data_IF_167848621238
#
_entry.id   IF_167848621238
#
_cell.length_a   1.000
_cell.length_b   1.000
_cell.length_c   1.000
_cell.angle_alpha   90.00
_cell.angle_beta   90.00
_cell.angle_gamma   90.00
#
_symmetry.space_group_name_H-M   'P 1'
#
loop_
_entity.id
_entity.type
_entity.pdbx_description
1 polymer ?
#
# COMPACT_ATOMS: atom_id res chain seq x y z
N UNK A 1 39.87 -11.66 -10.79
CA UNK A 1 38.75 -10.94 -10.74
C UNK A 1 37.85 -10.48 -12.19
N UNK A 2 36.87 -10.15 -12.32
CA UNK A 2 36.37 -9.50 -13.37
C UNK A 2 36.32 -8.29 -13.49
N UNK A 3 36.27 -7.74 -14.78
CA UNK A 3 36.71 -6.38 -14.93
C UNK A 3 35.08 -5.73 -14.28
N UNK A 4 34.05 -6.35 -14.03
CA UNK A 4 33.24 -5.84 -13.69
C UNK A 4 33.60 -5.11 -11.89
N UNK A 5 34.29 -5.92 -11.66
CA UNK A 5 34.67 -5.53 -10.25
C UNK A 5 35.73 -4.80 -9.46
N UNK A 6 36.35 -4.35 -10.62
CA UNK A 6 37.29 -3.00 -11.02
C UNK A 6 36.71 -1.88 -10.77
N UNK A 7 36.27 -1.79 -12.53
CA UNK A 7 34.62 -0.67 -12.19
C UNK A 7 34.03 -0.40 -10.81
N UNK A 8 33.88 -1.07 -10.34
CA UNK A 8 32.70 -0.85 -9.34
C UNK A 8 33.32 -0.38 -7.61
N UNK A 9 35.20 -1.31 -8.05
CA UNK A 9 36.25 -0.38 -6.41
C UNK A 9 36.24 0.82 -6.91
N UNK A 10 36.70 1.43 -8.52
CA UNK A 10 36.92 2.52 -8.97
C UNK A 10 35.43 3.26 -8.65
N UNK A 11 34.40 2.73 -8.86
CA UNK A 11 33.14 4.13 -8.07
C UNK A 11 33.44 4.50 -6.80
N UNK A 12 33.45 3.30 -5.58
CA UNK A 12 33.58 3.26 -4.41
C UNK A 12 34.69 4.27 -4.14
N UNK A 13 35.82 3.91 -4.62
CA UNK A 13 37.15 4.88 -4.50
C UNK A 13 36.97 6.33 -4.76
N UNK A 14 36.05 6.80 -6.09
CA UNK A 14 35.90 8.32 -7.01
C UNK A 14 34.96 8.97 -5.64
N UNK A 15 33.94 7.60 -5.06
CA UNK A 15 32.53 8.33 -4.11
C UNK A 15 33.74 8.76 -2.68
N UNK A 16 34.69 8.31 -2.28
CA UNK A 16 35.40 8.68 -1.47
C UNK A 16 36.13 9.68 -1.67
N UNK A 17 36.92 9.97 -2.62
CA UNK A 17 37.80 10.85 -2.87
C UNK A 17 36.83 12.26 -2.99
N UNK A 18 35.51 12.09 -3.77
CA UNK A 18 34.25 13.21 -3.81
C UNK A 18 34.08 13.69 -2.73
N UNK A 19 33.84 12.87 -1.44
CA UNK A 19 33.03 12.52 -0.05
C UNK A 19 31.70 12.90 -1.09
N UNK A 20 31.36 11.95 -1.50
CA UNK A 20 29.58 11.53 -2.10
C UNK A 20 28.79 11.42 -1.16
N UNK A 21 27.51 11.72 -0.57
CA UNK A 21 26.88 11.80 0.35
C UNK A 21 26.13 10.51 -0.36
N UNK A 22 26.05 10.02 -1.41
CA UNK A 22 25.09 9.71 -1.89
C UNK A 22 26.22 8.51 -3.30
N UNK A 23 25.84 7.23 -3.41
CA UNK A 23 26.60 5.94 -3.97
C UNK A 23 25.44 5.33 -4.78
N UNK A 24 25.15 5.00 -5.64
CA UNK A 24 24.54 4.16 -6.22
C UNK A 24 25.37 3.02 -6.54
N UNK A 25 24.72 1.91 -6.50
CA UNK A 25 25.47 0.36 -6.94
C UNK A 25 24.67 -0.39 -7.35
N UNK A 26 23.36 0.11 -7.69
CA UNK A 26 22.28 -0.63 -8.69
C UNK A 26 22.83 -1.60 -9.36
N UNK A 27 22.08 -2.84 -10.12
CA UNK A 27 22.29 -3.14 -11.06
C UNK A 27 23.52 -4.08 -11.44
N UNK A 28 24.54 -3.95 -10.40
CA UNK A 28 26.15 -4.18 -10.73
C UNK A 28 26.07 -5.57 -10.51
N UNK A 29 25.58 -6.51 -10.46
CA UNK A 29 25.50 -8.06 -10.12
C UNK A 29 26.52 -8.55 -9.07
N UNK A 30 26.14 -7.80 -8.09
CA UNK A 30 26.67 -7.68 -6.72
C UNK A 30 25.94 -8.95 -5.83
N UNK A 31 26.93 -10.17 -5.76
CA UNK A 31 26.96 -11.33 -4.94
C UNK A 31 27.10 -10.82 -3.02
N UNK A 32 27.70 -10.05 -2.96
CA UNK A 32 28.49 -9.19 -1.69
C UNK A 32 28.79 -8.22 -1.48
N UNK A 33 28.76 -7.53 -0.36
CA UNK A 33 29.32 -5.71 -0.65
C UNK A 33 30.61 -6.55 -0.24
N UNK A 34 31.39 -4.95 -1.12
CA UNK A 34 32.68 -4.93 -0.82
C UNK A 34 33.32 -4.26 0.26
N UNK A 35 34.06 -4.47 1.41
CA UNK A 35 34.90 -4.01 1.98
C UNK A 35 35.08 -2.59 2.22
N UNK A 36 35.54 -2.41 1.28
CA UNK A 36 35.63 -0.90 1.22
C UNK A 36 34.95 0.02 1.12
N UNK A 37 33.15 0.05 1.08
CA UNK A 37 32.26 0.65 0.95
C UNK A 37 31.96 1.07 2.92
N UNK A 38 32.23 0.65 3.41
CA UNK A 38 32.39 0.79 5.02
C UNK A 38 33.14 1.63 5.51
N UNK A 39 34.39 2.07 4.31
CA UNK A 39 34.84 3.28 4.99
C UNK A 39 33.94 4.45 4.23
N UNK A 40 32.70 4.34 3.89
CA UNK A 40 32.41 5.48 3.16
C UNK A 40 31.26 5.99 4.23
N UNK A 41 32.12 6.10 5.57
CA UNK A 41 31.01 6.72 7.00
C UNK A 41 29.99 8.07 6.95
N UNK A 42 30.32 8.60 5.50
CA UNK A 42 29.96 9.64 5.26
C UNK A 42 28.52 10.00 4.49
N UNK A 43 28.43 8.55 4.24
CA UNK A 43 27.49 8.16 3.02
C UNK A 43 25.82 8.32 3.83
N UNK A 44 24.90 9.01 3.32
CA UNK A 44 23.55 9.42 3.87
C UNK A 44 22.75 8.80 3.02
N UNK A 45 23.06 8.63 1.93
CA UNK A 45 22.03 7.49 0.26
C UNK A 45 23.25 6.33 0.32
N UNK A 46 22.32 5.43 0.24
CA UNK A 46 23.07 3.90 -0.75
C UNK A 46 22.44 2.89 -1.20
N UNK A 47 21.99 3.37 -2.34
CA UNK A 47 20.99 2.24 -3.44
C UNK A 47 22.21 1.32 -3.81
N UNK A 48 21.52 -0.27 -3.43
CA UNK A 48 21.56 -1.55 -4.16
C UNK A 48 20.90 -2.36 -4.63
N UNK A 49 19.89 -1.28 -5.49
CA UNK A 49 18.57 -2.24 -6.10
C UNK A 49 19.44 -3.02 -7.19
N UNK A 50 17.90 -3.91 -7.34
CA UNK A 50 18.58 -5.14 -8.53
C UNK A 50 19.93 -5.81 -8.68
N UNK A 51 20.74 -6.74 -7.40
CA UNK A 51 21.46 -6.81 -7.49
C UNK A 51 21.22 -8.48 -7.03
N UNK A 52 22.76 -9.97 -6.20
CA UNK A 52 22.28 -10.48 -5.70
C UNK A 52 22.49 -11.37 -4.63
N UNK A 53 22.70 -10.33 -3.25
CA UNK A 53 22.90 -9.83 -2.15
C UNK A 53 21.87 -11.25 -1.37
N UNK A 54 22.44 -11.81 -0.67
CA UNK A 54 21.96 -12.91 0.12
C UNK A 54 22.28 -12.96 1.11
N UNK A 55 22.79 -11.69 2.02
CA UNK A 55 23.06 -11.26 3.23
C UNK A 55 23.47 -9.96 3.11
N UNK A 56 22.86 -9.22 4.20
CA UNK A 56 24.04 -7.64 4.58
C UNK A 56 24.43 -8.03 6.10
N UNK A 57 26.58 -7.73 5.62
CA UNK A 57 27.58 -7.65 6.52
C UNK A 57 27.09 -6.96 7.45
N UNK A 58 27.42 -7.42 8.90
CA UNK A 58 27.33 -6.34 10.15
C UNK A 58 28.04 -5.10 9.98
N UNK A 59 28.66 -5.13 9.60
CA UNK A 59 29.90 -4.07 8.95
C UNK A 59 29.08 -2.80 7.95
N UNK A 60 27.30 -3.11 7.88
CA UNK A 60 26.40 -1.83 7.43
C UNK A 60 26.54 -1.11 8.31
N UNK A 61 26.73 -1.04 9.59
CA UNK A 61 26.53 -0.43 10.63
C UNK A 61 27.86 0.55 10.91
N UNK A 62 28.32 0.87 10.13
CA UNK A 62 29.64 1.95 10.20
C UNK A 62 29.22 2.69 9.26
N UNK A 63 28.23 2.43 8.49
CA UNK A 63 27.58 3.51 7.28
C UNK A 63 27.04 4.41 8.35
N UNK A 64 27.07 5.20 10.06
CA UNK A 64 26.03 5.57 10.75
C UNK A 64 25.94 6.78 10.11
N UNK A 65 25.96 7.68 9.69
CA UNK A 65 25.01 8.47 8.80
C UNK A 65 23.98 8.03 7.70
N UNK A 66 23.64 7.01 7.44
CA UNK A 66 22.47 6.53 6.33
C UNK A 66 21.30 7.07 6.73
N UNK A 67 20.86 7.62 6.12
CA UNK A 67 19.52 8.17 5.99
C UNK A 67 18.54 7.42 5.27
N UNK A 68 19.01 6.92 4.23
CA UNK A 68 18.11 6.11 2.90
C UNK A 68 18.86 4.87 2.18
N UNK A 69 18.86 3.62 2.35
CA UNK A 69 19.06 2.33 2.35
C UNK A 69 18.26 1.46 1.28
N UNK A 70 18.22 1.25 0.50
CA UNK A 70 17.79 0.30 -0.90
C UNK A 70 18.57 -0.61 -1.31
N UNK A 71 17.58 -1.84 -0.93
CA UNK A 71 17.55 -3.13 -1.17
C UNK A 71 16.96 -3.88 -2.02
N UNK A 72 16.04 -3.56 -2.61
CA UNK A 72 14.98 -3.87 -4.04
C UNK A 72 15.31 -4.91 -4.47
N UNK A 73 14.76 -5.76 -4.57
CA UNK A 73 15.26 -6.75 -6.26
C UNK A 73 16.76 -7.60 -5.48
N UNK A 74 16.44 -8.00 -4.76
CA UNK A 74 17.73 -8.86 -4.65
C UNK A 74 17.42 -10.25 -3.75
N UNK A 75 18.29 -11.15 -2.89
CA UNK A 75 17.99 -12.42 -2.38
C UNK A 75 18.10 -12.51 -0.80
N UNK A 76 17.88 -11.51 -0.27
CA UNK A 76 17.86 -11.29 1.17
C UNK A 76 17.36 -12.30 1.84
N UNK A 77 17.51 -13.08 2.87
CA UNK A 77 16.68 -13.68 3.63
C UNK A 77 16.31 -13.67 4.71
N UNK A 78 17.37 -12.36 4.96
CA UNK A 78 17.02 -11.90 6.58
C UNK A 78 17.49 -10.17 6.62
N UNK A 79 17.42 -9.43 7.71
CA UNK A 79 18.78 -8.17 7.78
C UNK A 79 19.40 -8.80 9.24
N UNK A 80 20.74 -8.32 9.01
CA UNK A 80 21.89 -8.41 10.40
C UNK A 80 20.53 -7.19 11.35
N UNK A 81 20.94 -7.71 12.91
CA UNK A 81 20.68 -7.17 13.68
C UNK A 81 21.27 -5.88 13.59
N UNK A 82 22.28 -5.27 13.41
CA UNK A 82 23.60 -4.64 13.17
C UNK A 82 22.79 -3.18 12.28
N UNK A 83 21.70 -3.29 11.75
CA UNK A 83 21.17 -2.98 10.98
C UNK A 83 19.98 -1.78 11.73
N UNK A 84 19.91 -1.78 12.91
CA UNK A 84 19.30 -1.18 13.91
C UNK A 84 20.31 -0.28 14.48
N UNK A 85 22.06 -0.42 14.52
CA UNK A 85 22.90 0.71 14.60
C UNK A 85 22.71 1.95 13.67
N UNK A 86 21.82 2.06 12.76
CA UNK A 86 21.94 3.20 11.70
C UNK A 86 20.79 3.83 11.98
N UNK A 87 21.08 4.77 13.42
CA UNK A 87 20.59 5.66 13.99
C UNK A 87 20.01 6.70 13.54
N UNK A 88 20.50 6.90 12.12
CA UNK A 88 19.99 8.39 11.12
C UNK A 88 18.52 7.68 9.99
N UNK A 89 18.64 6.40 10.07
CA UNK A 89 17.85 6.16 8.81
C UNK A 89 16.58 6.48 8.87
N UNK A 90 16.07 7.23 8.02
CA UNK A 90 14.73 7.65 7.55
C UNK A 90 14.26 6.35 6.82
N UNK A 91 14.25 5.77 5.89
CA UNK A 91 13.77 5.62 4.63
C UNK A 91 14.53 3.70 4.59
N UNK A 92 14.16 2.49 4.39
CA UNK A 92 14.69 1.51 4.25
C UNK A 92 13.56 0.48 3.65
N UNK A 93 14.22 0.68 2.20
CA UNK A 93 13.35 -0.24 1.44
C UNK A 93 14.22 -1.64 1.10
N UNK A 94 13.54 -2.81 1.44
CA UNK A 94 13.47 -3.98 1.18
C UNK A 94 12.51 -5.12 0.36
N UNK A 95 11.97 -4.09 -0.62
CA UNK A 95 11.32 -4.95 -1.60
C UNK A 95 11.64 -5.92 -2.48
N UNK A 96 10.91 -6.90 -2.71
CA UNK A 96 11.09 -8.19 -3.51
C UNK A 96 12.30 -8.47 -3.51
N UNK A 97 12.55 -9.15 -2.27
CA UNK A 97 13.36 -10.20 -1.55
C UNK A 97 12.75 -11.60 -0.93
N UNK A 98 13.76 -12.31 -0.18
CA UNK A 98 13.16 -13.45 0.52
C UNK A 98 13.01 -13.66 1.63
N UNK A 99 12.71 -12.25 2.48
CA UNK A 99 12.69 -12.45 4.00
C UNK A 99 11.89 -13.31 4.54
N UNK A 100 11.59 -14.26 5.20
CA UNK A 100 10.61 -15.17 5.78
C UNK A 100 10.40 -14.24 6.90
N UNK A 101 11.27 -13.74 7.40
CA UNK A 101 11.19 -12.87 9.06
C UNK A 101 11.84 -11.26 9.13
N UNK A 102 11.82 -10.81 9.43
CA UNK A 102 12.01 -9.32 10.01
C UNK A 102 13.21 -9.66 11.22
N UNK A 103 14.08 -8.62 11.63
CA UNK A 103 14.57 -9.14 12.39
C UNK A 103 14.19 -8.38 13.73
N UNK A 104 13.61 -8.31 15.27
CA UNK A 104 13.63 -7.61 16.33
C UNK A 104 13.76 -6.09 16.13
N UNK A 105 15.33 -6.23 15.81
CA UNK A 105 16.03 -5.25 16.16
C UNK A 105 15.78 -3.94 15.46
N UNK A 106 14.71 -3.76 14.37
CA UNK A 106 14.12 -3.49 13.69
C UNK A 106 13.52 -1.87 14.65
N UNK A 107 12.95 -2.13 15.33
CA UNK A 107 12.04 -1.54 16.34
C UNK A 107 12.98 -0.34 17.33
N UNK A 108 14.55 -0.64 17.14
CA UNK A 108 15.45 0.44 17.42
C UNK A 108 15.86 1.58 16.29
N UNK A 109 15.39 1.76 15.24
CA UNK A 109 15.21 2.71 13.93
C UNK A 109 14.37 3.56 14.45
N UNK A 110 14.72 4.81 15.54
CA UNK A 110 13.79 5.55 15.72
C UNK A 110 13.58 6.81 15.19
N UNK A 111 14.55 6.45 13.89
CA UNK A 111 13.77 7.61 12.83
C UNK A 111 13.08 7.23 11.77
N UNK A 112 12.98 6.02 11.66
CA UNK A 112 12.39 5.50 10.54
C UNK A 112 11.03 6.06 10.10
N UNK A 113 10.78 6.40 9.50
CA UNK A 113 9.64 6.84 8.62
C UNK A 113 8.74 6.46 7.52
N UNK A 114 9.89 5.71 6.33
CA UNK A 114 9.33 4.60 5.51
C UNK A 114 9.64 3.11 5.53
N UNK A 115 9.23 2.43 5.62
CA UNK A 115 9.87 0.85 5.90
C UNK A 115 8.85 0.02 4.44
N UNK A 116 9.53 -0.12 3.54
CA UNK A 116 9.00 -1.18 1.91
C UNK A 116 9.47 -2.74 2.65
N UNK A 117 8.55 -3.32 2.86
CA UNK A 117 8.74 -4.90 2.87
C UNK A 117 7.57 -5.24 1.44
N UNK A 118 7.31 -4.53 0.60
CA UNK A 118 6.99 -5.51 -0.47
C UNK A 118 7.36 -6.66 -0.97
N UNK A 119 6.74 -7.55 -1.64
CA UNK A 119 7.59 -8.87 -2.15
C UNK A 119 8.34 -9.64 -1.25
N UNK A 120 8.37 -9.94 -0.58
CA UNK A 120 8.74 -11.24 0.68
C UNK A 120 7.93 -12.08 0.90
N UNK A 121 8.65 -12.47 2.00
CA UNK A 121 7.52 -14.28 2.14
C UNK A 121 7.60 -13.97 3.71
N UNK A 122 7.14 -12.79 4.29
CA UNK A 122 6.66 -12.40 5.39
C UNK A 122 5.06 -13.23 6.26
N UNK A 123 5.28 -14.07 7.03
CA UNK A 123 4.05 -14.66 7.79
C UNK A 123 3.32 -14.01 8.70
N UNK A 124 4.46 -13.21 9.59
CA UNK A 124 3.68 -12.18 10.81
C UNK A 124 5.29 -10.90 10.49
N UNK A 125 5.43 -9.87 11.75
CA UNK A 125 5.97 -9.22 12.27
C UNK A 125 6.62 -9.65 13.42
N UNK A 126 8.05 -9.32 14.05
CA UNK A 126 8.33 -9.04 15.38
C UNK A 126 7.44 -7.74 15.65
N UNK A 127 7.08 -8.27 17.26
CA UNK A 127 6.33 -7.73 18.32
C UNK A 127 7.13 -6.29 18.33
N UNK A 128 8.38 -5.79 18.12
CA UNK A 128 9.08 -4.47 18.13
C UNK A 128 9.09 -3.53 17.07
N UNK A 129 8.36 -4.48 16.13
CA UNK A 129 8.31 -3.18 14.90
C UNK A 129 6.96 -1.99 15.77
N UNK A 130 6.56 -2.33 16.66
CA UNK A 130 5.70 -1.31 17.37
C UNK A 130 6.32 -0.17 17.83
N UNK A 131 7.58 -0.40 18.29
CA UNK A 131 8.13 0.87 19.02
C UNK A 131 9.05 1.47 18.12
N UNK A 132 8.26 1.85 16.38
CA UNK A 132 9.14 2.33 15.54
C UNK A 132 8.32 3.89 15.78
N UNK A 133 8.46 4.56 16.35
CA UNK A 133 7.77 6.22 16.61
C UNK A 133 7.13 6.94 15.38
N UNK A 134 8.19 7.11 14.62
CA UNK A 134 8.06 7.91 13.61
C UNK A 134 7.70 7.19 12.27
N UNK A 135 7.21 5.77 12.23
CA UNK A 135 6.67 5.58 10.93
C UNK A 135 5.29 5.92 10.45
N UNK A 136 5.66 6.21 9.34
CA UNK A 136 4.35 6.73 8.38
C UNK A 136 4.31 5.75 7.03
N UNK A 137 4.72 5.21 6.67
CA UNK A 137 4.42 4.55 5.19
C UNK A 137 4.97 3.50 5.82
N UNK A 138 4.29 2.49 5.86
CA UNK A 138 4.52 0.86 5.72
C UNK A 138 3.92 -0.48 4.52
N UNK A 139 4.56 -0.80 3.51
CA UNK A 139 4.25 -1.29 2.40
C UNK A 139 4.66 -2.86 3.16
N UNK A 140 3.51 -3.62 3.08
CA UNK A 140 3.64 -5.05 3.73
C UNK A 140 2.64 -5.71 2.34
N UNK A 141 2.53 -5.55 0.81
CA UNK A 141 1.82 -5.89 -0.12
C UNK A 141 2.72 -6.79 -0.68
N UNK A 142 1.98 -7.80 -1.39
CA UNK A 142 2.83 -9.08 -1.99
C UNK A 142 3.39 -10.06 -0.95
N UNK A 143 2.78 -10.50 0.34
CA UNK A 143 3.34 -11.30 1.27
C UNK A 143 2.37 -12.47 1.76
N UNK A 144 3.38 -13.16 2.77
CA UNK A 144 2.06 -14.33 2.97
C UNK A 144 1.70 -13.93 4.16
N UNK A 145 0.96 -12.91 4.49
CA UNK A 145 -0.09 -12.64 5.69
C UNK A 145 -1.54 -13.58 5.93
N UNK A 146 -1.63 -13.73 6.66
CA UNK A 146 -3.33 -14.28 6.29
C UNK A 146 -4.20 -13.52 7.33
N UNK A 147 -3.43 -13.09 8.35
CA UNK A 147 -3.97 -11.96 9.05
C UNK A 147 -3.31 -10.84 9.19
N UNK A 148 -4.03 -9.75 9.73
CA UNK A 148 -3.39 -8.66 9.76
C UNK A 148 -2.53 -8.17 11.42
N UNK A 149 -1.00 -7.96 11.35
CA UNK A 149 -0.53 -8.17 12.42
C UNK A 149 -0.68 -7.24 13.39
N UNK A 150 -1.16 -7.67 14.52
CA UNK A 150 -1.66 -7.05 15.69
C UNK A 150 -0.66 -6.07 16.02
N UNK A 151 0.29 -5.63 15.93
CA UNK A 151 1.81 -4.99 16.06
C UNK A 151 1.65 -3.49 14.81
N UNK A 152 0.81 -3.63 13.89
CA UNK A 152 0.96 -2.51 12.77
C UNK A 152 -0.44 -1.49 13.62
N UNK A 153 -1.25 -1.76 14.40
CA UNK A 153 -2.23 -1.27 15.03
C UNK A 153 -1.82 -0.11 15.98
N UNK A 154 -0.26 -0.28 16.45
CA UNK A 154 0.35 0.59 17.36
C UNK A 154 1.01 1.74 16.84
N UNK A 155 1.43 1.07 16.09
CA UNK A 155 2.15 2.92 14.77
C UNK A 155 1.22 3.98 14.71
N UNK A 156 1.47 4.42 15.93
CA UNK A 156 0.36 5.96 16.04
C UNK A 156 0.79 6.82 15.17
N UNK A 157 1.94 6.73 14.25
CA UNK A 157 2.21 7.65 13.40
C UNK A 157 1.73 7.62 12.21
N UNK A 158 1.38 6.45 11.59
CA UNK A 158 0.87 5.61 10.29
C UNK A 158 0.14 6.40 9.64
N UNK A 159 0.01 6.65 7.83
CA UNK A 159 -0.59 7.45 6.97
C UNK A 159 -1.28 6.70 5.97
N UNK A 160 0.20 5.62 5.49
CA UNK A 160 -0.03 5.22 4.62
C UNK A 160 0.86 3.81 5.08
N UNK A 161 -0.79 2.62 4.94
CA UNK A 161 -0.50 1.27 5.03
C UNK A 161 -0.76 0.39 3.82
N UNK A 162 0.05 -0.49 3.15
CA UNK A 162 -0.47 -1.35 1.89
C UNK A 162 0.12 -2.58 2.43
N UNK A 163 -1.46 -3.52 2.68
CA UNK A 163 -0.91 -4.52 3.10
C UNK A 163 -1.82 -5.35 2.03
N UNK A 164 -2.16 -5.36 0.29
CA UNK A 164 -2.62 -5.73 -0.44
C UNK A 164 -1.68 -7.36 -1.25
N UNK A 165 -2.39 -7.95 -1.97
CA UNK A 165 -1.33 -9.13 -2.45
C UNK A 165 -1.63 -10.16 -0.89
N UNK A 166 -2.18 -10.35 -0.14
CA UNK A 166 -2.20 -11.07 0.88
C UNK A 166 -3.00 -12.53 1.13
N UNK A 167 -3.45 -12.81 1.97
CA UNK A 167 -4.56 -13.67 2.39
C UNK A 167 -4.96 -13.64 3.38
N UNK A 168 -5.60 -12.33 3.70
CA UNK A 168 -6.10 -11.98 4.79
C UNK A 168 -7.83 -11.96 4.66
N UNK A 169 -8.64 -12.55 5.43
CA UNK A 169 -9.98 -13.15 5.76
C UNK A 169 -10.38 -11.85 6.46
N UNK A 170 -10.06 -11.14 6.99
CA UNK A 170 -10.71 -10.50 8.09
C UNK A 170 -9.69 -9.30 8.69
N UNK A 171 -10.29 -7.50 8.75
CA UNK A 171 -9.17 -6.87 9.35
C UNK A 171 -9.98 -6.92 11.26
N UNK A 172 -8.69 -6.38 11.96
CA UNK A 172 -9.26 -6.08 13.21
C UNK A 172 -9.77 -5.47 13.93
N UNK A 173 -10.44 -5.15 14.20
CA UNK A 173 -11.23 -4.27 15.19
C UNK A 173 -10.22 -2.44 15.57
N UNK A 174 -9.25 -4.11 16.03
CA UNK A 174 -7.88 -2.51 16.34
C UNK A 174 -7.17 -1.69 15.14
N UNK A 175 -7.74 -1.84 14.06
CA UNK A 175 -7.69 -1.16 12.97
C UNK A 175 -8.12 0.82 13.34
N UNK A 176 -8.92 0.62 14.08
CA UNK A 176 -9.30 1.70 14.42
C UNK A 176 -8.42 2.43 15.51
N UNK A 177 -7.61 2.29 15.46
CA UNK A 177 -6.02 2.56 16.80
C UNK A 177 -5.30 3.87 15.96
N UNK A 178 -5.22 3.41 14.58
CA UNK A 178 -4.56 4.26 13.14
C UNK A 178 -5.30 5.19 13.00
N UNK A 179 -5.93 6.32 14.11
CA UNK A 179 -6.21 7.74 13.61
C UNK A 179 -5.49 8.70 12.80
N UNK A 180 -4.32 8.64 12.70
CA UNK A 180 -3.54 9.48 11.06
C UNK A 180 -3.90 8.09 9.93
N UNK A 181 -4.18 7.14 9.74
CA UNK A 181 -4.13 6.70 8.28
C UNK A 181 -5.14 7.63 7.33
N UNK A 182 -4.53 7.58 6.53
CA UNK A 182 -4.91 8.27 5.35
C UNK A 182 -5.44 7.22 4.38
N UNK A 183 -4.48 6.25 3.98
CA UNK A 183 -4.13 5.63 2.83
C UNK A 183 -4.17 4.20 3.06
N UNK A 184 -4.94 3.55 2.75
CA UNK A 184 -4.90 1.92 3.36
C UNK A 184 -5.05 1.24 2.05
N UNK A 185 -4.71 0.31 1.42
CA UNK A 185 -4.61 -0.80 0.39
C UNK A 185 -4.71 -2.17 1.25
N UNK A 186 -6.32 -2.76 0.98
CA UNK A 186 -6.06 -4.06 0.86
C UNK A 186 -6.58 -5.16 0.02
N UNK A 187 -6.55 -4.56 -1.30
CA UNK A 187 -6.64 -5.26 -2.32
C UNK A 187 -5.96 -6.53 -2.58
N UNK A 188 -6.56 -7.33 -3.82
CA UNK A 188 -5.59 -8.93 -3.74
C UNK A 188 -6.14 -9.65 -2.64
N UNK A 189 -6.92 -9.52 -1.66
CA UNK A 189 -7.30 -10.48 -0.48
C UNK A 189 -8.51 -11.26 -0.57
N UNK A 190 -9.23 -11.99 0.80
CA UNK A 190 -10.00 -12.31 0.73
C UNK A 190 -11.23 -11.92 1.61
N UNK A 191 -11.31 -10.43 1.88
CA UNK A 191 -12.12 -9.81 2.57
C UNK A 191 -13.77 -10.27 2.02
N UNK A 192 -14.74 -10.66 3.27
CA UNK A 192 -15.60 -10.88 3.41
C UNK A 192 -16.80 -9.35 3.87
N UNK A 193 -16.09 -9.08 4.74
CA UNK A 193 -16.56 -7.62 5.52
C UNK A 193 -15.64 -6.87 6.21
N UNK A 194 -15.87 -5.19 6.55
CA UNK A 194 -14.97 -4.50 7.30
C UNK A 194 -15.68 -4.70 9.13
N UNK A 195 -15.15 -4.31 9.78
CA UNK A 195 -15.77 -4.54 11.30
C UNK A 195 -16.05 -3.19 11.51
N UNK A 196 -17.46 -2.84 12.45
CA UNK A 196 -18.02 -1.44 12.28
C UNK A 196 -17.56 -0.53 12.77
N UNK A 197 -16.34 -0.73 13.64
CA UNK A 197 -15.22 0.15 13.85
C UNK A 197 -14.57 0.68 13.42
N UNK A 198 -14.69 0.62 11.74
CA UNK A 198 -13.95 0.95 10.87
C UNK A 198 -13.76 2.33 10.42
N UNK A 199 -15.47 2.75 10.85
CA UNK A 199 -16.21 4.02 11.13
C UNK A 199 -15.02 5.25 11.69
N UNK A 200 -14.37 4.41 12.80
CA UNK A 200 -13.85 5.55 13.67
C UNK A 200 -12.66 6.16 12.11
N UNK A 201 -12.51 5.69 11.54
CA UNK A 201 -11.24 6.24 10.60
C UNK A 201 -12.10 7.62 9.73
N UNK A 202 -13.32 7.96 9.88
CA UNK A 202 -13.58 8.73 9.08
C UNK A 202 -13.44 10.05 8.99
N UNK A 203 -12.44 10.23 10.00
CA UNK A 203 -11.65 11.66 10.12
C UNK A 203 -10.46 11.82 9.68
N UNK A 204 -9.61 10.58 9.13
CA UNK A 204 -8.17 11.16 8.81
C UNK A 204 -8.21 10.07 7.42
N UNK A 205 -9.24 9.02 6.98
CA UNK A 205 -8.99 8.22 5.75
C UNK A 205 -9.55 8.75 4.75
N UNK A 206 -8.43 8.82 3.49
CA UNK A 206 -8.54 9.43 2.17
C UNK A 206 -8.89 8.84 0.90
N UNK A 207 -8.20 7.38 1.04
CA UNK A 207 -8.18 6.56 0.02
C UNK A 207 -8.58 4.92 0.43
N UNK A 208 -9.16 3.99 0.02
CA UNK A 208 -9.56 3.10 0.60
C UNK A 208 -9.26 2.43 -0.65
N UNK A 209 -8.49 1.24 -0.68
CA UNK A 209 -8.93 0.17 -1.83
C UNK A 209 -9.06 -1.25 -1.21
N UNK A 210 -10.44 -1.81 -1.63
CA UNK A 210 -10.96 -2.88 -1.35
C UNK A 210 -11.06 -4.05 -2.53
N UNK A 211 -9.95 -3.52 -3.62
CA UNK A 211 -10.29 -4.24 -5.25
C UNK A 211 -10.11 -5.71 -5.13
N UNK A 212 -10.70 -6.53 -5.87
CA UNK A 212 -10.45 -8.02 -6.10
C UNK A 212 -10.37 -8.41 -4.65
N UNK A 213 -11.63 -8.57 -3.98
CA UNK A 213 -11.75 -9.50 -2.63
C UNK A 213 -13.02 -9.96 -3.12
N UNK A 214 -13.95 -10.63 -1.77
CA UNK A 214 -14.92 -11.42 -2.07
C UNK A 214 -16.35 -10.81 -1.39
N UNK A 215 -16.19 -9.09 -1.05
CA UNK A 215 -17.60 -8.76 -0.93
C UNK A 215 -18.83 -8.74 -1.59
N UNK A 216 -19.87 -9.56 -0.96
CA UNK A 216 -20.65 -9.50 -1.37
C UNK A 216 -21.87 -8.13 -1.72
N UNK A 217 -21.60 -7.53 -0.63
CA UNK A 217 -21.79 -5.61 -0.22
C UNK A 217 -20.92 -5.45 0.01
N UNK A 218 -21.09 -3.64 -0.06
CA UNK A 218 -20.55 -2.52 0.19
C UNK A 218 -21.06 -2.77 2.35
N UNK A 219 -19.70 -2.57 2.95
CA UNK A 219 -20.26 -2.34 4.38
C UNK A 219 -20.81 -1.53 4.75
N UNK A 220 -21.81 -0.78 5.39
CA UNK A 220 -22.72 0.57 5.77
C UNK A 220 -21.34 1.29 6.64
N UNK A 221 -20.76 0.62 7.10
CA UNK A 221 -19.47 1.55 7.68
C UNK A 221 -18.65 2.51 6.65
N UNK A 222 -18.53 2.10 5.45
CA UNK A 222 -17.59 2.81 4.43
C UNK A 222 -18.21 3.91 4.32
N UNK A 223 -19.46 3.76 4.00
CA UNK A 223 -20.18 5.21 3.70
C UNK A 223 -20.19 5.91 5.22
N UNK A 224 -19.55 6.05 6.15
CA UNK A 224 -19.67 6.96 7.25
C UNK A 224 -17.79 7.88 6.94
N UNK A 225 -17.15 6.95 6.36
CA UNK A 225 -16.01 7.39 6.13
C UNK A 225 -16.14 8.90 5.12
N UNK A 226 -16.18 10.44 5.75
CA UNK A 226 -16.72 11.43 5.31
C UNK A 226 -15.69 12.08 4.54
N UNK A 227 -14.80 11.58 4.97
CA UNK A 227 -13.44 12.09 4.29
C UNK A 227 -12.51 11.41 3.35
N UNK A 228 -13.09 10.65 3.06
CA UNK A 228 -12.82 9.27 1.81
C UNK A 228 -13.11 10.13 -0.14
N UNK A 229 -11.58 10.43 -0.48
CA UNK A 229 -12.01 11.18 -1.84
C UNK A 229 -11.71 9.77 -2.58
N UNK A 230 -11.18 8.70 -2.72
CA UNK A 230 -10.90 7.47 -3.47
C UNK A 230 -11.53 6.54 -3.17
N UNK A 231 -12.07 5.38 -3.62
CA UNK A 231 -13.08 4.21 -3.44
C UNK A 231 -12.64 3.57 -4.12
N UNK A 232 -11.84 2.04 -3.84
CA UNK A 232 -11.58 1.16 -5.32
C UNK A 232 -12.50 -0.14 -4.70
N UNK A 233 -13.40 -0.50 -5.40
CA UNK A 233 -14.06 -1.59 -5.24
C UNK A 233 -14.17 -2.62 -6.21
N UNK A 234 -13.09 -2.60 -7.56
CA UNK A 234 -13.03 -3.17 -8.67
C UNK A 234 -13.17 -4.65 -7.99
N UNK A 235 -13.64 -5.53 -9.06
CA UNK A 235 -13.01 -7.00 -9.37
C UNK A 235 -13.59 -8.01 -7.20
N UNK A 236 -14.87 -7.13 -7.17
CA UNK A 236 -15.91 -7.55 -6.07
C UNK A 236 -16.74 -8.66 -6.39
N UNK A 237 -17.89 -8.99 -5.43
CA UNK A 237 -18.92 -9.83 -5.94
C UNK A 237 -20.37 -8.92 -5.39
N UNK A 238 -20.07 -7.92 -5.46
CA UNK A 238 -21.10 -6.39 -4.79
C UNK A 238 -22.36 -6.60 -5.41
N UNK A 239 -23.62 -6.73 -5.32
CA UNK A 239 -24.72 -7.13 -6.03
C UNK A 239 -25.95 -5.88 -5.74
N UNK A 240 -25.34 -4.65 -5.09
CA UNK A 240 -25.70 -3.57 -4.73
C UNK A 240 -24.94 -2.37 -3.91
N UNK A 241 -25.42 -1.48 -4.60
CA UNK A 241 -24.58 -0.45 -3.43
C UNK A 241 -25.88 0.11 -2.16
N UNK A 242 -25.27 0.42 -0.84
CA UNK A 242 -26.02 0.84 0.11
C UNK A 242 -26.64 2.25 -0.41
N UNK A 243 -27.80 3.07 0.09
CA UNK A 243 -28.57 4.05 -0.14
C UNK A 243 -27.36 4.85 0.68
N UNK A 244 -26.61 4.52 1.55
CA UNK A 244 -25.97 5.69 2.54
C UNK A 244 -24.68 6.07 1.28
N UNK A 245 -24.94 5.27 0.48
CA UNK A 245 -23.15 5.63 -0.16
C UNK A 245 -23.21 7.67 -0.39
N UNK A 246 -24.17 8.23 -0.79
CA UNK A 246 -24.42 9.65 -0.96
C UNK A 246 -23.79 10.48 0.84
N UNK A 247 -23.33 9.39 1.71
CA UNK A 247 -23.11 10.20 2.75
C UNK A 247 -21.47 10.49 2.46
N UNK A 248 -20.39 9.59 1.50
CA UNK A 248 -19.06 10.23 0.89
C UNK A 248 -19.47 11.58 0.03
N UNK A 249 -19.62 12.71 0.72
CA UNK A 249 -19.27 13.84 -0.05
C UNK A 249 -18.38 14.49 -0.09
N UNK A 250 -17.33 13.77 -0.06
CA UNK A 250 -15.80 14.17 -0.88
C UNK A 250 -15.42 13.04 -1.45
N UNK A 251 -15.98 12.59 -1.94
CA UNK A 251 -16.24 10.92 -3.03
C UNK A 251 -15.59 11.84 -4.34
N UNK A 252 -14.37 11.76 -5.03
CA UNK A 252 -13.98 12.14 -6.12
C UNK A 252 -13.78 10.86 -6.97
N UNK A 253 -13.18 9.68 -7.02
CA UNK A 253 -13.27 8.66 -7.59
C UNK A 253 -13.97 7.61 -6.99
N UNK A 254 -14.39 6.89 -7.34
CA UNK A 254 -15.18 5.83 -7.68
C UNK A 254 -15.20 4.44 -8.72
N UNK A 255 -14.46 3.79 -8.32
CA UNK A 255 -14.21 2.18 -8.96
C UNK A 255 -15.12 1.22 -8.73
N UNK A 256 -16.06 0.68 -9.69
CA UNK A 256 -16.80 -0.63 -8.90
C UNK A 256 -16.80 -1.12 -10.08
N UNK A 257 -15.49 -1.65 -11.17
CA UNK A 257 -15.34 -2.45 -11.93
C UNK A 257 -15.68 -3.82 -11.73
N UNK A 258 -16.32 -4.69 -12.70
CA UNK A 258 -16.25 -6.02 -12.53
C UNK A 258 -17.26 -6.71 -11.06
N UNK A 259 -17.99 -6.42 -10.88
CA UNK A 259 -18.70 -7.08 -10.22
C UNK A 259 -20.12 -7.10 -10.57
N UNK A 260 -21.16 -7.61 -9.86
CA UNK A 260 -22.47 -7.99 -10.25
C UNK A 260 -23.88 -6.79 -9.51
N UNK A 261 -23.20 -5.58 -10.04
CA UNK A 261 -24.31 -4.68 -10.25
C UNK A 261 -25.54 -4.67 -10.96
N UNK A 262 -26.68 -4.96 -10.36
CA UNK A 262 -27.99 -4.59 -11.16
C UNK A 262 -28.76 -3.54 -11.22
N UNK A 263 -28.24 -2.81 -10.16
CA UNK A 263 -29.20 -1.86 -10.16
C UNK A 263 -28.01 -0.52 -9.01
N UNK A 264 -28.37 0.78 -9.15
CA UNK A 264 -27.50 1.75 -8.87
C UNK A 264 -28.67 2.35 -7.59
N UNK A 265 -28.18 3.01 -6.34
CA UNK A 265 -29.29 3.76 -5.67
C UNK A 265 -29.44 5.24 -6.36
N UNK A 266 -30.58 5.47 -6.35
CA UNK A 266 -31.23 7.44 -6.60
C UNK A 266 -30.30 8.27 -5.94
N UNK A 267 -29.64 7.69 -4.52
CA UNK A 267 -28.61 8.58 -3.75
C UNK A 267 -27.21 8.82 -4.36
N UNK A 268 -27.28 8.11 -5.59
CA UNK A 268 -25.77 8.24 -5.99
C UNK A 268 -25.75 9.65 -6.66
N UNK A 269 -26.64 10.21 -7.36
CA UNK A 269 -26.88 11.72 -7.78
C UNK A 269 -26.51 12.57 -6.52
N UNK A 270 -26.32 12.40 -5.28
CA UNK A 270 -25.88 13.43 -4.26
C UNK A 270 -24.77 13.53 -4.28
N UNK A 271 -23.43 12.68 -4.82
CA UNK A 271 -22.13 12.58 -4.92
C UNK A 271 -21.15 13.76 -5.83
N UNK A 272 -21.69 15.26 -5.18
CA UNK A 272 -21.38 16.49 -6.11
C UNK A 272 -20.11 16.60 -6.30
N UNK A 273 -19.27 15.66 -5.68
CA UNK A 273 -17.65 16.12 -5.98
C UNK A 273 -17.20 14.85 -6.64
N UNK A 274 -17.95 14.15 -7.46
CA UNK A 274 -17.63 12.68 -7.82
C UNK A 274 -16.89 13.19 -9.27
N UNK A 275 -16.04 12.95 -9.70
CA UNK A 275 -15.49 12.98 -10.98
C UNK A 275 -14.90 11.32 -11.88
N UNK A 276 -14.70 10.82 -11.39
CA UNK A 276 -14.83 9.65 -12.04
C UNK A 276 -15.60 8.29 -11.25
N UNK A 277 -16.53 8.09 -11.72
CA UNK A 277 -17.35 6.43 -11.75
C UNK A 277 -16.69 5.61 -12.79
N UNK A 278 -16.75 4.53 -12.65
CA UNK A 278 -16.15 3.50 -13.10
C UNK A 278 -17.47 2.23 -12.82
N UNK A 279 -17.56 1.64 -13.60
CA UNK A 279 -18.81 0.56 -13.85
C UNK A 279 -18.91 -0.38 -14.33
N UNK A 280 -18.01 -0.27 -15.47
CA UNK A 280 -17.75 -1.36 -16.60
C UNK A 280 -17.84 -2.57 -15.54
N UNK A 281 -18.10 -3.91 -16.33
CA UNK A 281 -18.57 -5.34 -16.11
C UNK A 281 -19.28 -5.33 -15.26
N UNK A 282 -20.03 -4.97 -14.68
CA UNK A 282 -21.39 -5.02 -14.00
C UNK A 282 -22.65 -5.42 -15.25
N UNK A 283 -23.76 -5.85 -14.17
CA UNK A 283 -25.33 -6.15 -15.23
C UNK A 283 -25.92 -5.41 -15.28
N UNK A 284 -25.61 -4.02 -15.24
CA UNK A 284 -26.61 -2.70 -15.10
C UNK A 284 -27.13 -2.50 -16.65
N UNK A 285 -28.49 -2.12 -16.37
CA UNK A 285 -29.30 -1.61 -17.92
C UNK A 285 -28.62 -0.32 -18.32
N UNK A 286 -27.40 -0.48 -18.47
CA UNK A 286 -26.41 1.19 -19.14
C UNK A 286 -25.94 0.41 -20.40
N UNK A 287 -26.01 0.96 -21.56
CA UNK A 287 -25.31 0.14 -22.40
C UNK A 287 -23.94 0.12 -22.71
N UNK A 288 -23.01 -0.12 -22.78
CA UNK A 288 -21.22 -0.50 -22.89
C UNK A 288 -20.58 0.98 -23.02
N UNK A 289 -21.25 1.13 -24.24
CA UNK A 289 -20.88 2.68 -25.18
C UNK A 289 -21.27 4.01 -24.48
N UNK A 290 -22.62 3.93 -23.27
CA UNK A 290 -22.61 5.24 -22.26
C UNK A 290 -21.84 4.91 -21.14
N UNK A 291 -21.16 3.84 -20.75
CA UNK A 291 -19.93 3.84 -19.42
C UNK A 291 -18.95 3.79 -20.28
N UNK A 292 -18.27 3.59 -21.65
CA UNK A 292 -17.38 3.90 -22.17
C UNK A 292 -17.13 5.48 -22.63
N UNK A 293 -17.78 6.03 -23.11
CA UNK A 293 -18.07 7.33 -23.72
C UNK A 293 -17.97 8.50 -22.74
N UNK A 294 -19.14 8.43 -21.73
CA UNK A 294 -18.90 9.41 -20.49
C UNK A 294 -17.69 10.06 -20.44
N UNK A 295 -17.46 11.28 -20.16
CA UNK A 295 -16.38 11.85 -20.01
C UNK A 295 -16.64 12.14 -18.21
N UNK A 296 -18.29 12.87 -17.72
CA UNK A 296 -18.44 12.41 -16.55
C UNK A 296 -19.85 11.84 -15.80
N UNK A 297 -19.01 11.50 -14.44
CA UNK A 297 -20.46 11.03 -14.12
C UNK A 297 -21.58 11.13 -13.93
N UNK A 298 -21.82 12.29 -14.27
CA UNK A 298 -23.50 12.91 -14.13
C UNK A 298 -24.43 12.43 -15.62
N UNK A 299 -23.57 12.14 -16.89
CA UNK A 299 -24.20 11.45 -17.30
C UNK A 299 -24.66 10.49 -17.15
N UNK A 300 -24.22 9.37 -17.15
CA UNK A 300 -24.21 8.13 -16.59
C UNK A 300 -25.64 7.67 -15.67
N UNK A 301 -25.36 8.46 -14.50
CA UNK A 301 -26.22 8.58 -13.74
C UNK A 301 -27.60 8.96 -14.32
N UNK A 302 -27.65 10.35 -14.63
CA UNK A 302 -28.65 10.79 -15.34
C UNK A 302 -29.80 10.04 -16.30
N UNK A 303 -28.55 9.16 -17.55
CA UNK A 303 -28.87 7.90 -18.29
C UNK A 303 -29.74 7.14 -17.47
N UNK A 304 -29.31 6.37 -16.72
CA UNK A 304 -29.98 5.42 -15.42
C UNK A 304 -30.77 5.83 -14.84
N UNK A 305 -31.29 6.84 -14.15
CA UNK A 305 -32.64 7.16 -13.70
C UNK A 305 -33.78 7.84 -14.88
N UNK A 306 -33.50 8.23 -16.04
CA UNK A 306 -33.78 8.46 -17.13
C UNK A 306 -34.53 6.47 -17.35
N UNK A 307 -33.84 5.40 -17.90
CA UNK A 307 -34.19 4.03 -18.25
C UNK A 307 -35.33 3.64 -16.79
N UNK A 308 -34.97 3.75 -15.15
CA UNK A 308 -35.85 3.41 -14.95
C UNK A 308 -37.41 3.94 -14.76
N UNK A 309 -37.16 5.31 -14.93
CA UNK A 309 -38.73 5.94 -15.25
C UNK A 309 -39.21 5.68 -16.03
N UNK A 310 -39.24 5.70 -17.25
CA UNK A 310 -39.42 5.03 -18.60
C UNK A 310 -40.28 3.38 -18.09
N UNK A 311 -39.18 2.52 -17.66
CA UNK A 311 -39.80 1.16 -17.27
C UNK A 311 -40.67 0.94 -16.42
N UNK A 312 -40.63 2.21 -15.66
CA UNK A 312 -41.94 1.79 -14.64
C UNK A 312 -43.03 2.72 -14.97
N UNK A 313 -43.25 3.45 -16.05
CA UNK A 313 -44.34 3.76 -17.12
C UNK A 313 -44.77 2.77 -18.03
N UNK A 314 -44.28 1.89 -18.11
CA UNK A 314 -44.61 0.85 -19.50
C UNK A 314 -45.05 -0.04 -18.53
N UNK A 315 -44.61 -0.39 -17.06
CA UNK A 315 -45.32 -1.42 -16.19
C UNK A 315 -46.88 -1.28 -15.86
N UNK A 316 -47.10 -0.11 -16.29
CA UNK A 316 -48.48 0.59 -15.14
C UNK A 316 -49.60 0.78 -16.66
N UNK A 317 -48.77 0.20 -17.85
CA UNK A 317 -49.95 0.50 -18.85
C UNK A 317 -50.54 -0.97 -19.20
#
# INVERSE_FOLDING_TARGET
MNIMNEQLLEEIEQAARDKSTDLDLSEAGLTFLPAQIFQLSHLEWLTLDDNQLTFLPPEIAKLSKLKRLELGENQLLTLPPEIAQLSQLEALYVDDNHLAMLTPDIGNLSQLKTLNLRGNQLIALPSEISQLPRLRELDLSHNRLIAMPPEVVQLAQLRELDISDNQLTAISPDIAQLAKLRDLNLSNNRLTDLPAVFSKLSNSLKELDLSNNELTILPPVVCQLTKLRELYLSENQLENLPAEICQLSKLEWLDIRDNKLTSLPQTLSQLSELEWLLLEGNRLPIPPNILEAAEEPEEIINFYIKTLNSATLESKL
#
